data_IF_803234770513
#
_entry.id   IF_803234770513
#
_cell.length_a   1.000
_cell.length_b   1.000
_cell.length_c   1.000
_cell.angle_alpha   90.00
_cell.angle_beta   90.00
_cell.angle_gamma   90.00
#
_symmetry.space_group_name_H-M   'P 1'
#
loop_
_entity.id
_entity.type
_entity.pdbx_description
1 polymer ?
#
# COMPACT_ATOMS: atom_id res chain seq x y z
N UNK A 1 13.97 -24.98 35.95
CA UNK A 1 12.37 -24.48 35.29
C UNK A 1 12.76 -23.41 34.54
N UNK A 2 13.31 -22.75 33.39
CA UNK A 2 13.25 -21.56 32.92
C UNK A 2 11.99 -21.35 32.36
N UNK A 3 11.60 -20.98 32.70
CA UNK A 3 9.96 -20.04 32.09
C UNK A 3 10.44 -19.11 30.94
N UNK A 4 10.89 -19.04 29.87
CA UNK A 4 10.66 -18.44 29.11
C UNK A 4 9.42 -17.76 29.06
N UNK A 5 9.30 -16.57 29.53
CA UNK A 5 8.60 -15.66 29.26
C UNK A 5 8.61 -15.48 27.62
N UNK A 6 7.44 -15.97 26.82
CA UNK A 6 7.06 -15.32 25.53
C UNK A 6 6.28 -14.45 25.33
N UNK A 7 7.55 -13.07 25.64
CA UNK A 7 6.73 -11.75 25.07
C UNK A 7 5.90 -12.11 23.72
N UNK A 8 4.24 -11.93 24.20
CA UNK A 8 3.38 -11.85 23.40
C UNK A 8 3.91 -10.84 21.99
N UNK A 9 4.06 -11.13 20.51
CA UNK A 9 4.60 -10.43 19.54
C UNK A 9 3.32 -9.43 19.62
N UNK A 10 4.00 -8.15 19.53
CA UNK A 10 3.23 -6.80 19.53
C UNK A 10 3.05 -7.09 17.81
N UNK A 11 1.21 -6.57 17.81
CA UNK A 11 0.99 -6.90 16.47
C UNK A 11 1.83 -5.31 15.54
N UNK A 12 2.27 -5.29 14.27
CA UNK A 12 2.13 -4.12 13.53
C UNK A 12 1.26 -3.03 13.40
N UNK A 13 -0.13 -3.73 13.15
CA UNK A 13 -1.11 -2.26 13.02
C UNK A 13 -2.64 -3.28 14.50
N UNK A 14 -2.56 -2.56 14.83
CA UNK A 14 -4.08 -3.01 16.24
C UNK A 14 -4.82 -1.81 16.02
N UNK A 15 -6.25 -2.01 15.84
CA UNK A 15 -6.91 -1.07 16.04
C UNK A 15 -8.01 -1.75 17.37
N UNK A 16 -7.95 -1.15 18.19
CA UNK A 16 -8.65 -1.58 19.73
C UNK A 16 -9.70 -0.73 20.07
N UNK A 17 -10.98 -1.45 20.05
CA UNK A 17 -12.16 -0.94 20.32
C UNK A 17 -12.33 0.61 19.62
N UNK A 18 -11.87 0.46 18.68
CA UNK A 18 -11.70 2.19 17.82
C UNK A 18 -13.45 2.28 16.97
N UNK A 19 -14.00 3.50 17.44
CA UNK A 19 -15.09 4.02 17.14
C UNK A 19 -15.23 5.16 16.76
N UNK A 20 -15.48 5.60 15.21
CA UNK A 20 -15.04 6.74 14.30
C UNK A 20 -16.12 7.09 13.73
N UNK A 21 -16.68 8.32 13.38
CA UNK A 21 -17.48 8.55 12.70
C UNK A 21 -17.55 9.86 12.23
N UNK A 22 -18.31 10.62 10.88
CA UNK A 22 -18.36 12.25 10.42
C UNK A 22 -19.67 12.30 10.91
N UNK A 23 -19.42 13.97 11.68
CA UNK A 23 -21.24 14.06 12.25
C UNK A 23 -21.54 13.47 12.93
N UNK A 24 -23.01 13.04 12.41
CA UNK A 24 -24.00 11.72 13.28
C UNK A 24 -23.83 10.52 12.95
N UNK A 25 -23.14 10.56 12.15
CA UNK A 25 -22.53 9.14 11.18
C UNK A 25 -22.03 8.47 11.55
N UNK A 26 -21.87 7.01 12.45
CA UNK A 26 -20.80 6.03 12.76
C UNK A 26 -20.74 5.14 11.77
N UNK A 27 -18.70 5.72 11.47
CA UNK A 27 -18.29 4.71 10.20
C UNK A 27 -17.95 3.33 11.10
N UNK A 28 -16.76 3.46 11.95
CA UNK A 28 -16.16 2.85 12.47
C UNK A 28 -16.77 2.13 13.92
N UNK A 29 -17.80 1.11 14.36
CA UNK A 29 -18.29 0.61 15.91
C UNK A 29 -17.59 -0.58 16.86
N UNK A 30 -16.36 -0.03 17.38
CA UNK A 30 -16.51 -0.60 18.31
C UNK A 30 -15.10 -1.55 17.28
N UNK A 31 -14.52 -1.25 16.49
CA UNK A 31 -13.83 -2.09 15.57
C UNK A 31 -12.54 -2.61 15.93
N UNK A 32 -11.90 -4.11 16.10
CA UNK A 32 -10.84 -4.39 16.63
C UNK A 32 -10.22 -5.06 15.46
N UNK A 33 -8.72 -4.88 15.08
CA UNK A 33 -8.12 -5.39 14.09
C UNK A 33 -6.99 -5.52 14.23
N UNK A 34 -6.30 -6.81 14.24
CA UNK A 34 -4.75 -6.94 14.41
C UNK A 34 -4.22 -7.27 12.97
N UNK A 35 -3.19 -7.04 12.41
CA UNK A 35 -2.54 -7.18 11.77
C UNK A 35 -0.96 -7.21 11.85
N UNK A 36 -0.22 -8.60 12.04
CA UNK A 36 1.04 -9.52 12.21
C UNK A 36 2.03 -8.59 10.95
N UNK A 37 2.92 -8.51 11.53
CA UNK A 37 4.57 -8.81 11.01
C UNK A 37 4.27 -9.32 9.77
N UNK A 38 4.22 -9.42 8.18
CA UNK A 38 4.48 -10.32 7.44
C UNK A 38 3.10 -11.46 6.96
N UNK A 39 2.32 -10.66 7.75
CA UNK A 39 0.72 -11.04 7.20
C UNK A 39 0.39 -10.02 5.83
N UNK A 40 -0.79 -10.74 5.30
CA UNK A 40 -1.19 -10.29 4.41
C UNK A 40 -2.90 -9.70 4.88
N UNK A 41 -3.60 -8.64 4.45
CA UNK A 41 -4.59 -8.97 5.09
C UNK A 41 -5.72 -7.61 4.02
N UNK A 42 -7.18 -8.43 3.77
CA UNK A 42 -7.57 -7.83 2.84
C UNK A 42 -8.79 -7.25 3.55
N UNK A 43 -9.54 -5.50 2.86
CA UNK A 43 -10.64 -5.33 3.46
C UNK A 43 -11.47 -5.27 2.58
N UNK A 44 -12.58 -5.93 2.42
CA UNK A 44 -13.56 -6.33 1.79
C UNK A 44 -15.27 -5.57 2.46
N UNK A 45 -15.32 -5.63 1.11
CA UNK A 45 -17.27 -5.02 1.55
C UNK A 45 -17.83 -4.12 0.78
N UNK A 46 -18.58 -3.68 0.78
CA UNK A 46 -19.49 -2.61 0.15
C UNK A 46 -18.71 -1.51 0.05
N UNK A 47 -19.35 -0.66 -1.05
CA UNK A 47 -18.57 0.95 -1.27
C UNK A 47 -19.02 1.40 -0.01
N UNK A 48 -18.12 1.84 0.99
CA UNK A 48 -18.80 2.85 2.09
C UNK A 48 -17.28 3.38 2.81
N UNK A 49 -17.52 4.41 3.40
CA UNK A 49 -16.60 5.49 4.41
C UNK A 49 -15.55 4.71 5.09
N UNK A 50 -15.63 3.22 5.59
CA UNK A 50 -15.43 2.51 6.64
C UNK A 50 -13.81 2.09 6.40
N UNK A 51 -13.08 2.14 5.03
CA UNK A 51 -12.36 0.88 4.37
C UNK A 51 -11.60 1.92 3.73
N UNK A 52 -12.22 3.59 3.29
CA UNK A 52 -10.55 4.58 3.49
C UNK A 52 -10.40 5.07 4.48
N UNK A 53 -11.79 5.07 5.55
CA UNK A 53 -11.31 5.75 7.26
C UNK A 53 -10.29 5.07 8.28
N UNK A 54 -10.43 3.27 7.99
CA UNK A 54 -9.23 2.33 8.29
C UNK A 54 -8.22 3.30 7.87
N UNK A 55 -7.50 3.89 6.25
CA UNK A 55 -6.27 4.10 6.25
C UNK A 55 -5.89 5.07 7.01
N UNK A 56 -6.61 6.27 6.70
CA UNK A 56 -7.07 7.38 7.35
C UNK A 56 -6.34 7.39 8.57
N UNK A 57 -7.26 6.86 9.84
CA UNK A 57 -6.98 6.25 11.01
C UNK A 57 -5.60 5.68 11.15
N UNK A 58 -4.97 5.06 10.34
CA UNK A 58 -3.96 3.99 10.18
C UNK A 58 -2.51 5.21 9.63
N UNK A 59 -3.00 6.20 8.91
CA UNK A 59 -1.84 7.28 8.59
C UNK A 59 -1.74 8.43 9.71
N UNK A 60 -2.79 8.38 10.56
CA UNK A 60 -2.60 8.99 11.55
C UNK A 60 -3.49 10.60 11.22
N UNK A 61 -3.60 10.83 10.09
CA UNK A 61 -4.14 11.36 9.62
C UNK A 61 -5.60 12.42 10.73
N UNK A 62 -6.62 10.96 11.21
CA UNK A 62 -7.62 11.66 12.29
C UNK A 62 -7.11 10.59 13.66
N UNK A 63 -8.08 11.28 14.35
CA UNK A 63 -7.90 10.19 15.84
C UNK A 63 -9.01 9.66 15.90
N UNK A 64 -9.37 8.24 16.17
CA UNK A 64 -10.37 7.78 16.64
C UNK A 64 -11.05 8.56 17.81
N UNK A 65 -12.81 8.75 17.88
CA UNK A 65 -13.54 8.88 19.21
C UNK A 65 -13.65 8.30 20.03
N UNK A 66 -12.78 7.20 19.65
CA UNK A 66 -12.89 5.98 21.09
C UNK A 66 -12.23 5.07 20.75
N UNK A 67 -11.48 4.30 21.83
CA UNK A 67 -10.10 3.30 21.40
C UNK A 67 -9.19 3.47 20.85
N UNK A 68 -7.95 3.38 20.14
CA UNK A 68 -7.01 3.56 20.12
C UNK A 68 -6.54 2.57 18.44
N UNK A 69 -5.30 3.39 17.72
CA UNK A 69 -4.71 2.82 16.25
C UNK A 69 -3.48 2.81 17.02
N UNK A 70 -2.78 1.79 17.06
CA UNK A 70 -1.54 1.75 17.02
C UNK A 70 -0.79 0.82 16.07
N UNK A 71 0.18 1.20 16.02
CA UNK A 71 1.49 0.97 14.80
C UNK A 71 2.87 0.84 16.03
N UNK A 72 2.88 -0.75 15.78
CA UNK A 72 4.03 -1.75 16.78
C UNK A 72 4.00 -1.03 18.26
N UNK A 73 2.78 -0.99 18.88
CA UNK A 73 2.48 -1.01 19.88
C UNK A 73 2.65 0.79 20.23
N UNK A 74 2.45 1.65 19.41
CA UNK A 74 2.59 3.08 19.19
C UNK A 74 1.53 4.01 18.45
N UNK A 75 0.90 4.59 19.49
CA UNK A 75 -0.21 5.86 18.95
C UNK A 75 -0.19 5.86 17.57
N UNK A 76 -0.85 5.71 16.33
CA UNK A 76 -0.58 5.92 14.93
C UNK A 76 -0.15 7.63 15.25
N UNK A 77 -1.30 8.59 15.86
CA UNK A 77 -1.34 10.16 15.34
C UNK A 77 0.06 10.24 16.20
N UNK A 78 0.71 10.02 16.84
CA UNK A 78 2.10 10.06 17.73
C UNK A 78 3.33 9.48 16.40
N UNK A 79 3.21 9.02 15.25
CA UNK A 79 4.30 8.82 14.24
C UNK A 79 4.31 9.63 13.68
N UNK A 80 5.89 10.49 13.34
CA UNK A 80 6.25 11.58 12.58
C UNK A 80 6.40 11.44 11.04
N UNK A 81 6.10 12.36 10.36
CA UNK A 81 5.88 12.26 8.67
C UNK A 81 7.40 11.27 8.53
N UNK A 82 8.70 11.80 9.05
CA UNK A 82 9.68 11.05 8.05
C UNK A 82 9.39 9.28 8.56
N UNK A 83 9.44 8.83 9.77
CA UNK A 83 8.77 7.63 10.18
C UNK A 83 7.77 7.05 9.18
N UNK A 84 6.71 7.85 8.82
CA UNK A 84 6.10 6.94 8.05
C UNK A 84 6.36 6.44 6.65
N UNK A 85 7.35 7.80 6.12
CA UNK A 85 7.45 7.22 4.49
C UNK A 85 8.35 6.06 4.65
N UNK A 86 8.92 5.76 5.99
CA UNK A 86 9.97 4.38 6.00
C UNK A 86 8.80 3.44 6.14
N UNK A 87 7.78 3.49 7.19
CA UNK A 87 7.02 2.51 7.56
C UNK A 87 6.02 1.89 6.25
N UNK A 88 5.71 2.74 5.44
CA UNK A 88 4.63 2.84 4.14
C UNK A 88 4.81 3.18 3.23
N UNK A 89 4.56 1.99 2.02
CA UNK A 89 4.40 2.50 1.13
C UNK A 89 2.57 2.29 0.35
N UNK A 90 2.50 3.36 -0.32
CA UNK A 90 0.64 3.72 -0.17
C UNK A 90 0.38 3.56 -2.19
N UNK A 91 -0.04 2.50 -2.53
CA UNK A 91 -0.44 2.37 -3.75
C UNK A 91 -1.50 3.28 -4.00
N UNK A 92 -1.88 4.06 -4.55
CA UNK A 92 -3.53 4.83 -4.94
C UNK A 92 -3.54 4.68 -6.26
N UNK A 93 -5.02 4.87 -6.23
CA UNK A 93 -5.60 4.33 -6.91
C UNK A 93 -5.44 4.99 -8.67
N UNK A 94 -5.20 6.18 -8.47
CA UNK A 94 -4.79 7.35 -9.45
C UNK A 94 -2.94 7.66 -9.57
N UNK A 95 -2.25 7.30 -10.33
CA UNK A 95 -1.19 7.65 -10.23
C UNK A 95 -0.77 8.79 -10.50
N UNK A 96 0.08 9.54 -9.92
CA UNK A 96 0.43 10.94 -9.98
C UNK A 96 1.75 11.00 -10.51
N UNK A 97 1.98 11.52 -11.86
CA UNK A 97 3.15 11.62 -12.30
C UNK A 97 3.87 12.82 -12.07
N UNK A 98 5.15 12.99 -12.59
CA UNK A 98 6.03 13.74 -11.70
C UNK A 98 6.79 14.34 -12.76
N UNK A 99 7.41 15.58 -12.93
CA UNK A 99 8.30 16.01 -14.44
C UNK A 99 9.66 15.32 -13.92
N UNK A 100 9.83 15.04 -15.13
CA UNK A 100 11.04 14.62 -15.05
C UNK A 100 11.17 12.74 -16.01
N UNK A 101 12.28 11.54 -15.57
CA UNK A 101 12.33 11.00 -16.23
C UNK A 101 11.45 9.55 -15.52
N UNK A 102 11.43 8.69 -16.58
CA UNK A 102 10.70 7.20 -16.03
C UNK A 102 11.08 6.91 -15.09
N UNK A 103 12.79 6.95 -14.39
CA UNK A 103 13.25 7.02 -13.04
C UNK A 103 13.00 7.64 -12.17
N UNK A 104 12.81 8.86 -12.25
CA UNK A 104 11.75 10.08 -11.53
C UNK A 104 10.40 9.37 -10.76
N UNK A 105 9.88 8.64 -11.62
CA UNK A 105 8.51 8.49 -11.70
C UNK A 105 8.72 7.16 -10.79
N UNK A 106 9.58 6.62 -10.12
CA UNK A 106 9.90 5.15 -9.34
C UNK A 106 10.05 6.28 -8.43
N UNK A 107 11.74 6.19 -8.09
CA UNK A 107 12.15 6.44 -6.93
C UNK A 107 11.87 7.98 -6.56
N UNK A 108 10.81 8.85 -6.72
CA UNK A 108 10.70 10.27 -6.37
C UNK A 108 11.84 10.92 -6.36
N UNK A 109 12.83 11.11 -7.18
CA UNK A 109 14.07 11.70 -7.12
C UNK A 109 14.75 11.59 -6.33
N UNK A 110 14.51 10.17 -5.22
CA UNK A 110 15.49 9.88 -3.96
C UNK A 110 16.95 9.28 -4.89
N UNK A 111 18.17 9.75 -4.94
CA UNK A 111 19.39 9.87 -5.26
C UNK A 111 19.94 8.25 -4.39
N UNK A 112 19.34 7.97 -3.35
CA UNK A 112 19.93 7.14 -2.78
C UNK A 112 19.88 5.85 -3.22
N UNK A 113 18.23 5.62 -4.06
CA UNK A 113 17.78 4.03 -4.60
C UNK A 113 19.04 3.80 -5.79
N UNK A 114 19.88 2.58 -5.42
CA UNK A 114 20.01 2.33 -6.70
C UNK A 114 20.04 1.84 -8.13
N UNK A 115 20.13 2.24 -8.99
CA UNK A 115 19.84 1.52 -10.39
C UNK A 115 19.33 0.11 -10.29
N UNK A 116 20.05 -0.44 -10.25
CA UNK A 116 20.16 -2.17 -10.43
C UNK A 116 18.73 -2.48 -9.26
N UNK A 117 18.29 -1.42 -8.11
CA UNK A 117 17.34 -1.67 -7.33
C UNK A 117 15.92 -1.39 -8.26
N UNK A 118 16.00 -0.25 -8.76
CA UNK A 118 15.10 0.71 -9.57
C UNK A 118 14.75 -0.63 -10.78
N UNK A 119 15.36 -0.73 -11.52
CA UNK A 119 15.43 -1.79 -12.57
C UNK A 119 14.90 -3.53 -11.74
N UNK A 120 15.00 -3.78 -10.52
CA UNK A 120 14.38 -5.14 -10.18
C UNK A 120 13.02 -4.87 -9.74
N UNK A 121 12.67 -3.64 -9.08
CA UNK A 121 11.57 -3.24 -9.19
C UNK A 121 10.77 -3.35 -10.40
N UNK A 122 11.29 -2.65 -11.06
CA UNK A 122 10.63 -2.64 -13.00
C UNK A 122 10.23 -4.48 -13.14
N UNK A 123 11.29 -5.36 -13.15
CA UNK A 123 10.91 -6.40 -13.85
C UNK A 123 10.17 -6.99 -12.84
N UNK A 124 10.07 -6.93 -11.53
CA UNK A 124 9.27 -8.00 -10.68
C UNK A 124 7.18 -7.09 -10.84
N UNK A 125 7.63 -6.12 -11.50
CA UNK A 125 6.16 -5.72 -11.38
C UNK A 125 5.99 -5.52 -13.56
N UNK A 126 6.86 -6.35 -14.14
CA UNK A 126 6.17 -6.50 -15.23
C UNK A 126 6.50 -5.42 -16.58
N UNK A 127 7.43 -4.36 -15.91
CA UNK A 127 7.40 -2.51 -16.46
C UNK A 127 8.78 -2.58 -17.46
N UNK A 128 9.94 -3.70 -16.84
CA UNK A 128 11.43 -3.22 -17.45
C UNK A 128 11.38 -3.66 -19.32
N UNK A 129 10.43 -4.23 -19.93
CA UNK A 129 10.63 -4.80 -21.22
C UNK A 129 10.62 -3.56 -21.73
N UNK A 130 8.77 -2.50 -21.49
CA UNK A 130 8.26 -1.28 -22.03
C UNK A 130 9.28 -0.61 -22.02
N UNK A 131 10.34 0.03 -20.31
CA UNK A 131 10.68 1.03 -19.88
C UNK A 131 12.48 0.76 -21.43
N UNK A 132 12.69 -0.45 -20.73
CA UNK A 132 13.89 -0.69 -21.66
C UNK A 132 13.99 -0.35 -23.43
N UNK A 133 12.37 -0.90 -24.04
CA UNK A 133 12.03 -0.61 -25.20
C UNK A 133 11.94 1.34 -25.70
N UNK A 134 11.94 1.68 -24.71
CA UNK A 134 11.67 3.37 -24.51
C UNK A 134 12.99 4.07 -25.46
N UNK A 135 12.74 5.25 -25.85
CA UNK A 135 13.60 6.02 -26.43
C UNK A 135 15.19 6.12 -25.76
N UNK A 136 15.13 6.32 -24.50
CA UNK A 136 16.27 6.50 -23.79
C UNK A 136 16.47 5.65 -22.27
N UNK A 137 15.49 4.10 -22.26
CA UNK A 137 15.23 3.46 -21.40
C UNK A 137 14.88 4.17 -19.93
N UNK A 138 15.43 4.12 -19.03
CA UNK A 138 15.08 4.71 -18.02
C UNK A 138 15.13 5.94 -17.43
N UNK A 139 16.10 6.66 -18.55
CA UNK A 139 16.19 8.05 -18.79
C UNK A 139 15.34 8.94 -19.39
N UNK A 140 14.28 8.19 -20.30
CA UNK A 140 13.03 8.74 -20.83
C UNK A 140 12.54 9.58 -20.17
N UNK A 141 11.96 10.45 -20.77
CA UNK A 141 11.11 11.95 -20.13
C UNK A 141 9.83 11.51 -20.26
N UNK A 142 9.50 11.69 -19.30
CA UNK A 142 8.29 10.79 -19.24
C UNK A 142 6.75 11.72 -19.25
N UNK A 143 6.02 11.61 -20.25
CA UNK A 143 4.81 12.48 -20.83
C UNK A 143 3.20 11.59 -20.43
N UNK A 144 2.48 12.10 -20.34
CA UNK A 144 1.26 11.43 -19.87
C UNK A 144 0.84 10.38 -21.18
N UNK A 145 1.02 10.42 -22.28
CA UNK A 145 1.31 9.31 -23.45
C UNK A 145 1.70 8.55 -23.36
N UNK A 146 2.94 8.31 -22.35
CA UNK A 146 3.80 7.41 -22.77
C UNK A 146 3.49 5.86 -22.22
N UNK A 147 3.03 6.07 -21.31
CA UNK A 147 1.94 4.65 -20.69
C UNK A 147 0.41 4.45 -20.88
N UNK A 148 0.68 3.01 -21.23
CA UNK A 148 -0.99 2.72 -20.73
C UNK A 148 -1.60 2.88 -19.37
N UNK A 149 -3.13 2.91 -19.22
CA UNK A 149 -3.65 3.05 -17.61
C UNK A 149 -3.14 1.73 -16.85
N UNK A 150 -3.27 0.67 -17.47
CA UNK A 150 -2.56 -0.55 -16.91
C UNK A 150 -0.99 -0.12 -16.46
N UNK A 151 -0.43 0.39 -17.18
CA UNK A 151 1.20 0.69 -17.05
C UNK A 151 1.14 1.85 -15.95
N UNK A 152 0.49 2.37 -15.86
CA UNK A 152 0.68 3.68 -14.61
C UNK A 152 0.42 3.06 -13.15
N UNK A 153 -0.61 2.24 -13.54
CA UNK A 153 -0.82 1.30 -12.13
C UNK A 153 0.14 -0.11 -11.87
N UNK A 154 1.11 0.16 -12.94
CA UNK A 154 2.12 -0.94 -12.57
C UNK A 154 3.32 -0.13 -11.59
N UNK A 155 3.56 1.00 -12.48
CA UNK A 155 4.12 2.69 -11.97
C UNK A 155 4.25 3.03 -10.34
N UNK A 156 2.62 2.61 -10.44
CA UNK A 156 2.14 3.43 -8.96
C UNK A 156 2.91 2.17 -8.21
N UNK A 157 2.69 0.74 -8.37
CA UNK A 157 3.29 -0.10 -7.06
C UNK A 157 4.81 -0.05 -7.33
N UNK A 158 5.00 -0.05 -8.05
CA UNK A 158 6.66 0.41 -8.54
C UNK A 158 7.41 1.03 -7.49
N UNK A 159 6.81 2.73 -7.54
CA UNK A 159 7.03 3.58 -6.60
C UNK A 159 6.63 3.20 -5.38
N UNK A 160 5.69 2.58 -4.53
CA UNK A 160 5.36 2.07 -3.69
C UNK A 160 6.85 1.49 -3.01
N UNK A 161 7.20 0.50 -3.82
CA UNK A 161 7.97 -0.76 -3.55
C UNK A 161 9.42 -0.86 -3.36
N UNK A 162 9.85 0.42 -4.50
CA UNK A 162 11.36 0.42 -4.42
C UNK A 162 11.98 1.10 -3.39
N UNK A 163 10.95 1.41 -2.10
CA UNK A 163 11.45 2.33 -0.93
C UNK A 163 11.68 1.13 0.14
N UNK A 164 11.37 0.16 -0.20
CA UNK A 164 11.38 -0.86 0.57
C UNK A 164 10.37 -1.08 1.81
N UNK A 165 9.45 -0.19 1.83
CA UNK A 165 8.50 -0.10 2.77
C UNK A 165 9.04 -0.94 3.90
N UNK A 166 8.06 -1.39 5.38
CA UNK A 166 7.92 -2.56 6.12
C UNK A 166 6.06 -2.58 5.69
N UNK A 167 5.66 -1.66 5.66
CA UNK A 167 3.96 -1.88 5.24
C UNK A 167 3.49 -1.93 4.13
N UNK A 168 3.07 -2.25 3.10
CA UNK A 168 2.11 -1.47 1.85
C UNK A 168 1.11 -1.39 1.75
N UNK A 169 0.40 -0.76 1.41
CA UNK A 169 -1.27 -0.36 1.91
C UNK A 169 -1.56 0.15 0.51
N UNK A 170 -2.79 -0.90 0.00
CA UNK A 170 -3.26 -1.23 -1.59
C UNK A 170 -4.80 -0.32 -1.39
N UNK A 171 -4.74 0.42 -2.47
CA UNK A 171 -6.45 1.29 -2.47
C UNK A 171 -6.80 1.18 -3.61
N UNK A 172 -8.07 0.38 -3.99
CA UNK A 172 -8.64 -0.51 -4.94
C UNK A 172 -8.05 -0.26 -6.33
N UNK A 173 -7.09 -0.56 -6.39
CA UNK A 173 -5.91 -0.27 -7.67
C UNK A 173 -6.29 -1.57 -8.63
N UNK A 174 -7.32 -1.96 -9.21
CA UNK A 174 -7.77 -2.78 -10.05
C UNK A 174 -8.97 -2.30 -10.17
N UNK A 175 -9.55 -0.95 -9.93
CA UNK A 175 -11.13 -0.40 -10.06
C UNK A 175 -10.80 0.16 -11.22
N UNK A 176 -11.98 -0.32 -12.57
CA UNK A 176 -11.67 0.34 -13.84
C UNK A 176 -10.71 -0.29 -15.21
N UNK A 177 -10.37 -1.41 -14.44
CA UNK A 177 -9.52 -2.06 -15.53
C UNK A 177 -10.59 -3.25 -16.35
N UNK A 178 -9.75 -3.46 -17.39
CA UNK A 178 -10.45 -4.69 -18.27
C UNK A 178 -9.62 -5.67 -17.50
N UNK A 179 -10.07 -6.87 -17.93
CA UNK A 179 -9.87 -8.34 -17.10
C UNK A 179 -8.37 -8.41 -17.52
N UNK A 180 -7.77 -8.47 -18.68
CA UNK A 180 -6.27 -8.79 -19.12
C UNK A 180 -5.14 -7.79 -17.81
N UNK A 181 -5.67 -6.61 -18.31
CA UNK A 181 -4.83 -5.77 -17.43
C UNK A 181 -5.42 -5.44 -15.95
N UNK A 182 -6.31 -6.29 -15.60
CA UNK A 182 -6.75 -6.71 -13.99
C UNK A 182 -5.38 -7.80 -13.66
N UNK A 183 -5.20 -8.41 -14.51
CA UNK A 183 -4.46 -9.84 -14.50
C UNK A 183 -3.29 -9.56 -14.26
N UNK A 184 -2.84 -8.46 -14.80
CA UNK A 184 -0.99 -7.90 -14.65
C UNK A 184 -0.73 -6.99 -13.69
N UNK A 185 -1.96 -6.29 -13.28
CA UNK A 185 -1.36 -5.76 -12.47
C UNK A 185 -1.87 -6.42 -10.83
N UNK A 186 -2.62 -7.73 -10.62
CA UNK A 186 -2.69 -8.28 -9.66
C UNK A 186 -1.47 -9.60 -9.77
N UNK A 187 -1.27 -9.79 -10.73
CA UNK A 187 0.06 -10.08 -10.83
C UNK A 187 1.73 -9.69 -9.90
N UNK A 188 1.54 -8.36 -9.96
CA UNK A 188 2.43 -7.55 -9.70
C UNK A 188 2.47 -7.28 -8.13
N UNK A 189 0.68 -7.13 -7.73
CA UNK A 189 1.01 -6.77 -6.16
C UNK A 189 1.24 -8.02 -5.68
N UNK A 190 1.11 -9.12 -6.23
CA UNK A 190 1.26 -10.77 -5.58
C UNK A 190 2.63 -10.91 -5.28
N UNK A 191 3.42 -10.32 -6.37
CA UNK A 191 5.16 -10.28 -6.53
C UNK A 191 5.76 -9.51 -5.46
N UNK A 192 5.04 -8.13 -5.60
CA UNK A 192 5.51 -7.02 -3.96
C UNK A 192 5.27 -7.15 -2.96
N UNK A 193 4.12 -7.89 -2.76
CA UNK A 193 3.51 -8.53 -1.00
C UNK A 193 4.02 -9.49 -1.13
N UNK A 194 4.69 -10.53 -1.72
CA UNK A 194 5.44 -11.97 -0.69
C UNK A 194 6.29 -11.30 0.15
N UNK A 195 5.99 -12.18 1.58
CA UNK A 195 6.67 -11.82 2.52
C UNK A 195 6.87 -10.39 3.12
N UNK A 196 6.33 -9.74 3.13
CA UNK A 196 5.58 -8.43 2.96
C UNK A 196 4.56 -8.24 4.42
N UNK A 197 4.47 -7.32 5.08
CA UNK A 197 2.95 -6.86 5.45
C UNK A 197 2.14 -5.80 4.46
N UNK A 198 0.98 -6.16 4.42
CA UNK A 198 0.43 -5.76 4.00
C UNK A 198 -1.08 -5.51 3.92
N UNK A 199 -1.90 -4.57 4.01
CA UNK A 199 -3.39 -4.04 4.02
C UNK A 199 -4.14 -3.75 2.67
N UNK A 200 -4.70 -4.56 2.09
CA UNK A 200 -5.54 -4.19 0.60
C UNK A 200 -7.05 -3.56 1.13
N UNK A 201 -7.33 -2.56 0.32
CA UNK A 201 -8.92 -2.40 0.26
C UNK A 201 -9.51 -2.73 -1.21
N UNK A 202 -10.32 -3.84 -1.37
CA UNK A 202 -10.78 -4.37 -2.46
C UNK A 202 -12.20 -4.38 -2.86
N UNK A 203 -12.92 -4.19 -2.97
CA UNK A 203 -14.94 -4.12 -3.74
C UNK A 203 -14.81 -5.98 -4.14
N UNK A 204 -13.61 -5.80 -5.05
CA UNK A 204 -13.79 -7.03 -5.74
C UNK A 204 -12.97 -8.39 -5.55
N UNK A 205 -13.59 -9.50 -5.18
CA UNK A 205 -13.41 -10.90 -4.73
C UNK A 205 -12.19 -11.09 -5.34
N UNK A 206 -11.46 -10.88 -6.49
CA UNK A 206 -10.89 -11.35 -7.32
C UNK A 206 -8.77 -10.75 -7.06
N UNK A 207 -9.18 -9.60 -5.92
CA UNK A 207 -7.87 -8.55 -5.91
C UNK A 207 -7.75 -8.63 -4.35
N UNK A 208 -8.31 -10.23 -3.73
CA UNK A 208 -8.35 -10.55 -2.21
C UNK A 208 -6.90 -10.87 -1.75
N UNK A 209 -5.88 -10.44 -1.22
CA UNK A 209 -4.50 -10.99 -0.30
C UNK A 209 -4.55 -11.43 0.63
N UNK A 210 -4.58 -12.72 1.17
CA UNK A 210 -4.33 -12.85 2.65
C UNK A 210 -5.69 -13.26 2.90
N UNK A 211 -5.65 -12.90 4.51
CA UNK A 211 -6.89 -12.89 5.10
C UNK A 211 -7.87 -11.91 4.92
N UNK A 212 -9.11 -11.92 4.61
CA UNK A 212 -10.12 -11.37 4.54
C UNK A 212 -11.03 -10.75 5.65
N UNK A 213 -11.35 -9.52 5.47
CA UNK A 213 -11.96 -9.21 6.86
C UNK A 213 -13.10 -8.56 6.12
N UNK A 214 -14.33 -8.50 6.74
CA UNK A 214 -15.42 -7.91 6.37
C UNK A 214 -15.95 -6.89 6.89
N UNK A 215 -16.11 -6.05 6.16
CA UNK A 215 -16.39 -4.07 6.93
C UNK A 215 -18.05 -4.28 6.60
#
# INVERSE_FOLDING_TARGET
GHSENKTADVPFVEFRDVTFGYDEHVVLNHLNLKVMDAEQVTLAGRTGAGKSTILKLLLGLYEPQGGEVLIHGRPAVTVREEEKRKLFGYVEQIFHMVPGTVRDQITLYDETIPADRVKAVAELTGLDDVIESSENGYDTKCTPELFSQGQWQLLSIARAAVAEPQMLLFDEITANLDAETEKAVLLALKRVAKDRTVISISHRTSAELGRIIYL
#
